data_IF_761652575449
#
_entry.id   IF_761652575449
#
_cell.length_a   1.000
_cell.length_b   1.000
_cell.length_c   1.000
_cell.angle_alpha   90.00
_cell.angle_beta   90.00
_cell.angle_gamma   90.00
#
_symmetry.space_group_name_H-M   'P 1'
#
loop_
_entity.id
_entity.type
_entity.pdbx_description
1 polymer ?
#
# COMPACT_ATOMS: atom_id res chain seq x y z
N UNK A 1 -38.25 54.86 2.82
CA UNK A 1 -36.99 54.25 3.31
C UNK A 1 -36.65 52.91 3.52
N UNK A 2 -35.93 52.64 2.49
CA UNK A 2 -35.85 50.88 2.63
C UNK A 2 -34.35 50.77 3.53
N UNK A 3 -34.71 50.03 4.19
CA UNK A 3 -33.56 48.90 5.47
C UNK A 3 -32.79 48.37 4.65
N UNK A 4 -31.15 48.50 5.09
CA UNK A 4 -30.38 48.00 4.14
C UNK A 4 -30.58 46.76 4.47
N UNK A 5 -30.37 45.33 3.57
CA UNK A 5 -30.26 44.15 3.05
C UNK A 5 -28.30 44.07 4.03
N UNK A 6 -28.34 42.91 4.96
CA UNK A 6 -27.11 42.56 5.49
C UNK A 6 -26.63 41.20 4.62
N UNK A 7 -24.78 41.63 4.07
CA UNK A 7 -24.87 40.59 3.56
C UNK A 7 -24.93 39.03 4.32
N UNK A 8 -25.52 38.32 3.10
CA UNK A 8 -25.77 36.45 3.78
C UNK A 8 -23.90 36.19 3.72
N UNK A 9 -23.36 35.87 4.69
CA UNK A 9 -21.98 35.02 5.25
C UNK A 9 -22.84 33.47 4.36
N UNK A 10 -21.68 33.54 3.26
CA UNK A 10 -22.01 31.75 3.11
C UNK A 10 -20.73 31.29 3.98
N UNK A 11 -22.16 30.52 4.60
CA UNK A 11 -20.42 29.67 5.60
C UNK A 11 -20.39 28.56 4.87
N UNK A 12 -19.32 28.64 4.54
CA UNK A 12 -18.47 26.96 3.82
C UNK A 12 -18.70 26.17 4.77
N UNK A 13 -19.14 25.21 4.22
CA UNK A 13 -19.70 23.85 4.85
C UNK A 13 -18.05 22.81 4.72
N UNK A 14 -17.06 23.12 5.91
CA UNK A 14 -16.21 22.17 6.30
C UNK A 14 -16.88 20.75 6.67
N UNK A 15 -16.97 20.19 5.30
CA UNK A 15 -17.03 18.64 5.76
C UNK A 15 -16.31 17.99 6.75
N UNK A 16 -17.40 18.12 7.89
CA UNK A 16 -16.63 17.53 8.95
C UNK A 16 -16.37 15.96 9.08
N UNK A 17 -14.74 15.65 8.71
CA UNK A 17 -14.54 13.79 8.94
C UNK A 17 -15.07 13.36 10.49
N UNK A 18 -16.30 13.33 9.95
CA UNK A 18 -16.73 13.05 11.37
C UNK A 18 -17.41 11.27 11.28
N UNK A 19 -16.35 10.30 10.16
CA UNK A 19 -16.51 8.87 10.41
C UNK A 19 -15.38 8.18 10.51
N UNK A 20 -15.00 8.12 11.88
CA UNK A 20 -14.18 7.53 11.67
C UNK A 20 -14.60 6.03 12.75
N UNK A 21 -14.23 4.91 11.26
CA UNK A 21 -14.15 3.29 12.12
C UNK A 21 -12.70 2.89 12.49
N UNK A 22 -12.50 2.55 13.92
CA UNK A 22 -11.72 1.70 14.42
C UNK A 22 -10.03 2.21 13.88
N UNK A 23 -9.90 3.76 13.74
CA UNK A 23 -9.17 4.39 13.69
C UNK A 23 -8.67 5.31 14.80
N UNK A 24 -9.90 5.13 16.08
CA UNK A 24 -9.83 6.30 16.97
C UNK A 24 -9.10 5.73 18.54
N UNK A 25 -8.72 4.21 18.19
CA UNK A 25 -7.72 4.01 19.37
C UNK A 25 -6.80 3.28 18.86
N UNK A 26 -5.68 4.05 17.80
CA UNK A 26 -4.31 3.34 17.93
C UNK A 26 -3.43 4.37 18.62
N UNK A 27 -2.94 3.80 20.02
CA UNK A 27 -2.69 5.11 20.74
C UNK A 27 -1.26 4.60 20.24
N UNK A 28 -0.49 5.74 19.56
CA UNK A 28 1.19 6.38 19.70
C UNK A 28 1.77 5.76 20.43
N UNK A 29 2.36 4.45 19.94
CA UNK A 29 3.19 3.41 20.37
C UNK A 29 3.02 2.16 20.87
N UNK A 30 2.14 1.68 20.66
CA UNK A 30 1.93 0.30 20.23
C UNK A 30 2.33 -0.62 19.34
N UNK A 31 3.29 -1.20 20.49
CA UNK A 31 3.89 -2.43 19.40
C UNK A 31 2.90 -3.09 18.34
N UNK A 32 3.66 -2.85 16.69
CA UNK A 32 3.46 -3.27 15.70
C UNK A 32 3.66 -3.34 14.72
N UNK A 33 3.99 -4.58 13.76
CA UNK A 33 4.77 -4.70 12.47
C UNK A 33 4.03 -4.07 11.11
N UNK A 34 4.81 -2.95 10.69
CA UNK A 34 4.95 -2.41 9.32
C UNK A 34 5.14 -3.09 8.13
N UNK A 35 4.96 -3.51 6.95
CA UNK A 35 5.39 -4.08 6.19
C UNK A 35 5.13 -3.54 4.38
N UNK A 36 6.39 -3.04 4.17
CA UNK A 36 6.37 -2.13 3.17
C UNK A 36 6.71 -3.33 1.82
N UNK A 37 5.85 -3.50 1.12
CA UNK A 37 6.19 -4.52 -0.33
C UNK A 37 6.62 -3.09 -1.20
N UNK A 38 8.08 -3.45 -1.43
CA UNK A 38 8.64 -2.17 -2.52
C UNK A 38 8.66 -2.56 -3.51
N UNK A 39 8.58 -1.99 -4.52
CA UNK A 39 8.74 -1.98 -6.12
C UNK A 39 7.98 -3.01 -6.49
N UNK A 40 6.33 -3.06 -6.15
CA UNK A 40 5.39 -4.04 -6.74
C UNK A 40 5.13 -3.40 -8.44
N UNK A 41 5.34 -5.10 -8.84
CA UNK A 41 4.46 -4.49 -10.31
C UNK A 41 3.19 -4.12 -10.57
N UNK A 42 2.49 -3.20 -10.14
CA UNK A 42 1.38 -3.01 -10.18
C UNK A 42 1.13 -1.89 -11.32
N UNK A 43 0.51 -2.02 -12.64
CA UNK A 43 0.58 -1.03 -13.45
C UNK A 43 -1.13 -1.32 -14.38
N UNK A 44 -1.97 -0.59 -14.90
CA UNK A 44 -2.81 -0.83 -15.39
C UNK A 44 -2.41 -0.53 -17.24
N UNK A 45 -3.23 -1.12 -17.63
CA UNK A 45 -2.61 -1.05 -19.45
C UNK A 45 -4.42 -1.22 -20.07
N UNK A 46 -4.02 -0.46 -21.19
CA UNK A 46 -5.53 -0.50 -22.10
C UNK A 46 -5.39 -1.57 -23.19
N UNK A 47 -6.66 -2.28 -23.25
CA UNK A 47 -6.67 -3.31 -23.95
C UNK A 47 -7.34 -3.02 -24.46
N UNK A 48 -7.51 -2.92 -25.96
CA UNK A 48 -8.84 -2.23 -26.82
C UNK A 48 -9.80 -1.52 -25.64
N UNK A 49 -10.63 -1.66 -24.97
CA UNK A 49 -11.81 -0.53 -24.60
C UNK A 49 -12.10 -1.33 -22.98
N UNK A 50 -11.27 -2.38 -22.68
CA UNK A 50 -10.77 -2.26 -21.50
C UNK A 50 -9.55 -1.80 -20.48
N UNK A 51 -9.52 -1.75 -19.35
CA UNK A 51 -8.13 -1.25 -18.76
C UNK A 51 -8.14 -3.09 -17.66
N UNK A 52 -6.69 -3.72 -18.11
CA UNK A 52 -6.07 -4.89 -17.10
C UNK A 52 -5.16 -4.26 -16.52
N UNK A 53 -4.84 -5.52 -15.68
CA UNK A 53 -3.30 -5.14 -15.14
C UNK A 53 -2.53 -5.88 -15.96
N UNK A 54 -1.61 -5.46 -16.16
CA UNK A 54 -0.23 -5.49 -16.56
C UNK A 54 0.39 -6.58 -15.91
N UNK A 55 0.97 -7.79 -17.40
CA UNK A 55 1.15 -9.43 -16.47
C UNK A 55 2.22 -9.77 -17.84
N UNK A 56 2.92 -10.84 -17.40
CA UNK A 56 3.85 -11.16 -18.17
C UNK A 56 3.06 -12.19 -19.20
N UNK A 57 1.86 -12.39 -18.61
CA UNK A 57 1.26 -13.86 -19.27
C UNK A 57 0.56 -13.28 -20.35
N UNK A 58 -0.42 -12.51 -20.01
CA UNK A 58 -1.25 -11.96 -21.14
C UNK A 58 -0.82 -10.89 -22.17
N UNK A 59 -0.09 -9.99 -21.41
CA UNK A 59 0.39 -8.64 -22.03
C UNK A 59 1.93 -8.82 -22.18
N UNK A 60 2.45 -10.11 -23.33
CA UNK A 60 3.95 -10.22 -23.65
C UNK A 60 4.17 -9.31 -24.91
N UNK A 61 3.58 -9.73 -25.94
CA UNK A 61 3.60 -8.72 -26.97
C UNK A 61 3.51 -7.66 -26.92
N UNK A 62 2.25 -6.84 -25.83
CA UNK A 62 2.76 -5.42 -25.52
C UNK A 62 3.85 -5.06 -24.97
N UNK A 63 4.19 -5.94 -23.99
CA UNK A 63 5.83 -5.57 -23.12
C UNK A 63 6.89 -5.32 -24.02
N UNK A 64 7.33 -6.41 -24.87
CA UNK A 64 8.27 -6.35 -25.68
C UNK A 64 8.45 -4.90 -27.00
N UNK A 65 6.82 -4.73 -27.54
CA UNK A 65 6.63 -3.95 -28.19
C UNK A 65 7.15 -2.47 -27.83
N UNK A 66 7.13 -2.32 -26.04
CA UNK A 66 7.62 -1.21 -25.48
C UNK A 66 8.81 -1.07 -24.85
N UNK A 67 9.74 -2.25 -25.41
CA UNK A 67 11.09 -2.76 -24.91
C UNK A 67 11.10 -3.05 -23.64
N UNK A 68 10.34 -3.78 -22.62
CA UNK A 68 9.85 -3.92 -21.05
C UNK A 68 10.24 -5.30 -21.35
N UNK A 69 10.76 -5.91 -20.30
CA UNK A 69 11.12 -7.29 -20.42
C UNK A 69 10.08 -7.65 -19.62
N UNK A 70 9.02 -9.14 -20.11
CA UNK A 70 8.16 -9.46 -19.66
C UNK A 70 8.30 -9.94 -18.31
N UNK A 71 9.90 -10.53 -18.35
CA UNK A 71 10.16 -11.17 -16.90
C UNK A 71 9.88 -10.44 -15.60
N UNK A 72 10.05 -9.14 -15.72
CA UNK A 72 10.35 -8.02 -14.79
C UNK A 72 8.78 -7.70 -14.60
N UNK A 73 7.09 -8.16 -15.03
CA UNK A 73 6.20 -7.87 -14.86
C UNK A 73 5.34 -9.03 -14.25
N UNK A 74 5.51 -9.14 -12.76
CA UNK A 74 5.21 -10.30 -11.83
C UNK A 74 4.01 -9.76 -10.74
N UNK A 75 3.24 -8.85 -11.47
CA UNK A 75 1.77 -8.98 -9.98
C UNK A 75 1.35 -9.79 -9.22
N UNK A 76 1.62 -10.95 -9.37
CA UNK A 76 1.64 -12.42 -8.84
C UNK A 76 2.27 -12.47 -6.93
N UNK A 77 3.56 -12.22 -7.55
CA UNK A 77 4.73 -11.95 -6.24
C UNK A 77 3.60 -11.11 -4.71
N UNK A 78 3.13 -9.86 -5.24
CA UNK A 78 2.63 -8.88 -4.65
C UNK A 78 1.15 -9.67 -4.29
N UNK A 79 0.26 -10.04 -5.08
CA UNK A 79 -0.95 -10.79 -4.64
C UNK A 79 -0.65 -11.86 -3.12
N UNK A 80 0.48 -12.82 -3.87
CA UNK A 80 0.66 -14.48 -3.12
C UNK A 80 1.54 -13.81 -1.35
N UNK A 81 2.20 -12.87 -1.55
CA UNK A 81 2.93 -11.85 -0.42
C UNK A 81 1.67 -11.23 0.31
N UNK A 82 0.29 -10.50 -0.35
CA UNK A 82 -0.69 -10.09 0.31
C UNK A 82 -1.24 -11.09 1.15
N UNK A 83 -1.77 -12.06 0.25
CA UNK A 83 -2.41 -13.23 0.94
C UNK A 83 -1.87 -13.99 2.50
N UNK A 84 -0.42 -14.04 2.37
CA UNK A 84 0.09 -14.62 3.21
C UNK A 84 0.23 -13.30 4.71
N UNK A 85 0.36 -12.16 4.14
CA UNK A 85 0.59 -10.84 4.89
C UNK A 85 -0.98 -11.15 6.11
N UNK A 86 -1.94 -10.65 5.00
CA UNK A 86 -3.52 -10.35 5.60
C UNK A 86 -4.29 -11.50 5.69
N UNK A 87 -3.69 -13.29 5.73
CA UNK A 87 -4.23 -14.36 6.93
C UNK A 87 -3.31 -14.44 7.89
N UNK A 88 -2.23 -13.83 7.81
CA UNK A 88 -1.36 -14.11 9.30
C UNK A 88 -2.18 -13.90 10.63
N UNK A 89 -2.01 -14.69 11.80
CA UNK A 89 -2.38 -14.59 13.04
C UNK A 89 -2.59 -13.02 13.56
N UNK A 90 -1.34 -12.25 13.07
CA UNK A 90 -0.71 -11.08 13.03
C UNK A 90 -1.17 -9.91 12.97
N UNK A 91 -1.99 -10.23 11.45
CA UNK A 91 -3.14 -9.01 11.11
C UNK A 91 -4.32 -9.83 11.66
N UNK A 92 -4.82 -10.65 12.63
CA UNK A 92 -6.06 -10.98 13.19
C UNK A 92 -5.92 -10.04 14.41
N UNK A 93 -5.00 -10.20 14.56
CA UNK A 93 -4.79 -9.66 16.04
C UNK A 93 -4.43 -8.17 16.00
N UNK A 94 -4.68 -7.66 14.90
CA UNK A 94 -4.53 -6.08 14.79
C UNK A 94 -2.95 -5.34 14.75
N UNK A 95 -2.10 -6.29 14.53
CA UNK A 95 -0.56 -5.80 15.26
C UNK A 95 -0.26 -5.57 13.48
N UNK A 96 -0.73 -5.70 12.51
CA UNK A 96 -0.12 -5.72 10.80
C UNK A 96 -0.37 -4.82 10.61
N UNK A 97 0.11 -3.26 10.32
CA UNK A 97 0.28 -2.82 8.64
C UNK A 97 0.91 -2.81 7.74
N UNK A 98 0.43 -2.83 6.54
CA UNK A 98 0.98 -2.80 4.96
C UNK A 98 0.86 -2.24 4.18
N UNK A 99 1.84 -1.25 3.28
CA UNK A 99 2.10 -0.50 2.68
C UNK A 99 2.39 -1.35 1.17
N UNK A 100 1.60 -1.02 0.38
CA UNK A 100 2.72 -1.23 -1.17
C UNK A 100 2.82 -0.26 -1.92
N UNK A 101 4.15 0.03 -2.49
CA UNK A 101 5.03 0.88 -3.22
C UNK A 101 5.09 0.15 -4.28
N UNK A 102 4.76 0.70 -5.14
CA UNK A 102 4.77 -0.14 -7.07
C UNK A 102 6.23 0.79 -7.65
N UNK A 103 6.43 -0.17 -8.28
CA UNK A 103 7.86 0.78 -9.80
C UNK A 103 7.34 1.83 -10.08
N UNK A 104 5.69 2.17 -10.25
CA UNK A 104 5.62 3.56 -10.85
C UNK A 104 5.34 4.97 -9.75
N UNK A 105 6.27 4.19 -8.50
CA UNK A 105 6.08 5.43 -7.40
C UNK A 105 4.83 5.90 -6.30
N UNK A 106 3.42 4.40 -6.72
CA UNK A 106 2.39 4.39 -6.28
C UNK A 106 2.59 3.96 -4.60
N UNK A 107 2.03 4.52 -4.07
CA UNK A 107 2.03 4.17 -2.24
C UNK A 107 0.52 3.80 -2.32
N UNK A 108 0.12 2.84 -1.70
CA UNK A 108 -1.05 2.17 -1.17
C UNK A 108 -0.92 1.97 -0.15
N UNK A 109 -2.02 2.30 0.83
CA UNK A 109 -2.45 1.69 2.25
C UNK A 109 -3.36 0.53 2.07
N UNK A 110 -3.34 -0.38 2.73
CA UNK A 110 -3.92 -1.41 2.97
C UNK A 110 -4.61 -1.27 4.36
N UNK A 111 -6.05 -1.72 4.54
CA UNK A 111 -6.62 -1.64 5.90
C UNK A 111 -6.03 -3.00 5.95
N UNK A 112 -6.34 -3.50 7.49
CA UNK A 112 -6.10 -4.95 8.12
C UNK A 112 -7.20 -5.77 7.83
N UNK A 113 -8.34 -5.16 7.77
CA UNK A 113 -9.68 -5.44 7.31
C UNK A 113 -9.76 -6.03 6.05
N UNK A 114 -9.46 -6.05 4.93
CA UNK A 114 -9.68 -6.25 3.66
C UNK A 114 -9.43 -7.52 3.20
N UNK A 115 -10.22 -7.92 2.81
CA UNK A 115 -10.06 -9.47 2.70
C UNK A 115 -9.57 -9.46 0.85
N UNK A 116 -8.46 -9.85 1.19
CA UNK A 116 -7.66 -9.63 -0.63
C UNK A 116 -8.20 -11.10 -1.97
N UNK A 117 -8.54 -10.80 -2.66
CA UNK A 117 -9.12 -12.32 -3.65
C UNK A 117 -8.34 -13.05 -3.51
N UNK A 118 -8.80 -14.24 -3.32
CA UNK A 118 -7.97 -15.38 -3.25
C UNK A 118 -7.34 -16.37 -4.92
N UNK A 119 -8.49 -15.59 -5.60
CA UNK A 119 -8.23 -15.87 -7.71
C UNK A 119 -7.39 -14.86 -7.90
N UNK A 120 -6.42 -14.85 -8.54
CA UNK A 120 -5.39 -13.44 -9.40
C UNK A 120 -5.98 -12.60 -10.35
N UNK A 121 -7.11 -13.58 -10.76
CA UNK A 121 -7.72 -12.30 -11.92
C UNK A 121 -8.48 -11.71 -11.27
N UNK A 122 -9.37 -11.83 -9.90
CA UNK A 122 -9.85 -10.83 -9.13
C UNK A 122 -9.18 -10.03 -8.22
N UNK A 123 -8.25 -10.55 -7.79
CA UNK A 123 -7.04 -9.63 -7.52
C UNK A 123 -6.94 -8.50 -8.65
N UNK A 124 -6.62 -8.88 -10.16
CA UNK A 124 -6.00 -7.61 -11.05
C UNK A 124 -7.23 -6.95 -11.17
N UNK A 125 -8.45 -7.02 -11.22
CA UNK A 125 -9.79 -6.31 -11.23
C UNK A 125 -10.03 -5.43 -9.78
N UNK A 126 -9.61 -5.92 -9.27
CA UNK A 126 -9.63 -5.24 -7.77
C UNK A 126 -8.33 -4.12 -7.58
N UNK A 127 -6.76 -4.50 -8.05
CA UNK A 127 -5.80 -3.59 -8.39
C UNK A 127 -6.02 -2.66 -9.61
N UNK A 128 -7.09 -2.82 -10.65
CA UNK A 128 -7.05 -1.67 -11.75
C UNK A 128 -7.89 -1.05 -10.99
N UNK A 129 -9.07 -1.43 -10.53
CA UNK A 129 -9.99 -0.78 -9.77
C UNK A 129 -9.79 0.45 -8.93
N UNK A 130 -8.56 0.43 -7.66
CA UNK A 130 -7.56 1.09 -6.75
C UNK A 130 -7.06 1.96 -8.27
N UNK A 131 -6.27 1.76 -8.68
CA UNK A 131 -5.63 2.97 -9.36
C UNK A 131 -6.18 3.53 -10.29
N UNK A 132 -7.18 3.27 -11.02
CA UNK A 132 -8.14 4.53 -11.51
C UNK A 132 -9.04 5.13 -10.48
N UNK A 133 -9.47 4.70 -9.27
CA UNK A 133 -10.56 5.42 -8.28
C UNK A 133 -10.05 6.08 -7.38
N UNK A 134 -8.12 5.52 -6.88
CA UNK A 134 -7.20 6.10 -5.82
C UNK A 134 -7.98 5.30 -4.88
N UNK A 135 -8.97 4.64 -4.54
CA UNK A 135 -9.57 3.59 -3.15
C UNK A 135 -10.13 2.99 -3.74
N UNK A 136 -10.67 1.98 -2.68
CA UNK A 136 -11.68 0.68 -2.95
C UNK A 136 -12.61 0.97 -1.40
N UNK A 137 -13.80 1.01 -1.26
CA UNK A 137 -14.43 1.02 -0.17
C UNK A 137 -14.96 -0.10 0.04
N UNK A 138 -15.07 -0.86 1.40
CA UNK A 138 -16.42 -1.85 1.60
C UNK A 138 -17.60 -1.70 0.64
N UNK A 139 -18.11 -3.01 0.67
CA UNK A 139 -19.54 -2.78 -0.24
C UNK A 139 -20.83 -2.67 0.91
N UNK A 140 -20.87 -2.91 2.08
CA UNK A 140 -21.71 -2.77 3.44
C UNK A 140 -20.84 -1.33 4.58
N UNK A 141 -20.31 -0.09 3.69
CA UNK A 141 -20.04 0.52 4.46
C UNK A 141 -18.85 1.78 3.77
N UNK A 142 -18.88 2.74 4.66
CA UNK A 142 -17.91 3.72 4.11
C UNK A 142 -16.18 3.52 4.07
N UNK A 143 -16.25 2.65 4.77
CA UNK A 143 -14.50 2.51 5.29
C UNK A 143 -14.01 2.22 3.95
N UNK A 144 -12.70 2.99 3.91
CA UNK A 144 -11.63 2.63 2.80
C UNK A 144 -11.03 1.40 2.54
N UNK A 145 -10.90 0.27 1.97
CA UNK A 145 -10.19 -0.84 2.51
C UNK A 145 -8.88 -0.77 1.89
N UNK A 146 -8.92 0.05 0.63
CA UNK A 146 -7.83 -0.07 0.07
C UNK A 146 -7.40 1.84 -0.19
N UNK A 147 -6.38 2.61 -0.24
CA UNK A 147 -6.42 4.09 -0.60
C UNK A 147 -4.75 4.18 -0.79
N UNK A 148 -4.66 4.63 -1.75
CA UNK A 148 -3.70 5.45 -2.73
C UNK A 148 -3.00 6.91 -1.72
N UNK A 149 -2.01 6.54 -0.85
CA UNK A 149 -1.50 7.74 -0.29
C UNK A 149 -0.20 8.51 -0.92
N UNK A 150 -0.15 10.08 -0.27
CA UNK A 150 1.22 10.15 -0.72
C UNK A 150 2.09 9.96 -0.55
N UNK A 151 3.16 9.69 -1.12
CA UNK A 151 4.83 9.22 -0.90
C UNK A 151 5.36 10.85 -0.18
N UNK A 152 6.38 10.83 0.71
CA UNK A 152 7.04 9.37 0.72
C UNK A 152 6.16 8.47 2.20
N UNK A 153 7.14 6.79 2.09
CA UNK A 153 5.98 5.86 3.18
C UNK A 153 6.66 6.72 4.62
N UNK A 154 7.76 7.18 4.66
CA UNK A 154 8.33 7.44 5.63
C UNK A 154 7.29 8.29 6.84
N UNK A 155 6.32 9.37 5.87
CA UNK A 155 5.44 10.08 6.75
C UNK A 155 4.30 9.14 7.52
N UNK A 156 3.78 8.31 6.79
CA UNK A 156 2.73 7.45 7.48
C UNK A 156 3.73 6.20 8.68
N UNK A 157 4.48 5.88 8.81
CA UNK A 157 5.36 5.39 9.96
C UNK A 157 4.74 6.47 10.94
N UNK A 158 4.89 4.99 12.04
CA UNK A 158 4.90 5.79 13.42
C UNK A 158 6.49 6.33 13.84
N UNK A 159 6.19 7.34 15.23
CA UNK A 159 7.75 8.06 15.56
C UNK A 159 7.85 6.68 16.25
N UNK A 160 9.80 6.57 16.11
CA UNK A 160 10.75 5.74 17.13
C UNK A 160 10.58 4.03 16.14
N UNK A 161 10.42 4.30 14.57
CA UNK A 161 10.07 3.18 14.19
C UNK A 161 11.32 2.60 13.43
N UNK A 162 12.13 1.63 13.98
CA UNK A 162 13.14 1.04 13.37
C UNK A 162 12.89 0.07 12.00
N UNK A 163 13.57 0.89 10.79
CA UNK A 163 13.36 0.68 9.47
C UNK A 163 14.26 -0.85 9.25
N UNK A 164 13.90 -1.75 8.71
CA UNK A 164 14.86 -2.73 8.01
C UNK A 164 14.34 -3.13 6.73
N UNK A 165 15.68 -2.95 6.31
CA UNK A 165 15.42 -4.10 4.68
C UNK A 165 15.97 -5.52 4.94
N UNK A 166 14.48 -5.87 3.76
CA UNK A 166 15.77 -7.23 3.78
C UNK A 166 16.28 -7.87 2.15
N UNK A 167 17.45 -7.81 2.38
CA UNK A 167 18.15 -8.69 1.33
C UNK A 167 18.62 -9.66 1.66
N UNK A 168 18.91 -10.53 0.09
CA UNK A 168 19.64 -12.23 0.67
C UNK A 168 21.60 -11.73 0.63
N UNK A 169 21.80 -10.66 -0.23
CA UNK A 169 23.51 -10.18 -0.34
C UNK A 169 23.94 -9.34 0.96
N UNK A 170 22.71 -9.66 1.74
CA UNK A 170 23.01 -8.77 3.34
C UNK A 170 24.12 -10.20 3.93
N UNK A 171 25.33 -9.64 4.41
CA UNK A 171 26.67 -10.57 5.05
C UNK A 171 26.36 -11.48 5.97
N UNK A 172 25.43 -11.02 6.96
CA UNK A 172 24.84 -11.45 7.99
C UNK A 172 23.41 -12.26 7.88
N UNK A 173 23.02 -13.33 8.41
CA UNK A 173 21.82 -13.89 8.50
C UNK A 173 21.53 -13.75 10.26
N UNK A 174 20.42 -12.87 10.38
CA UNK A 174 20.11 -12.27 11.48
C UNK A 174 18.71 -13.29 12.24
N UNK A 175 18.12 -13.88 13.06
CA UNK A 175 17.39 -14.27 13.20
C UNK A 175 16.00 -13.07 14.37
N UNK A 176 14.83 -13.45 13.06
CA UNK A 176 14.12 -12.36 13.32
C UNK A 176 13.73 -12.01 14.72
N UNK A 177 13.53 -13.32 15.57
CA UNK A 177 13.47 -12.94 16.98
C UNK A 177 14.00 -11.85 17.74
N UNK A 178 15.39 -11.92 17.49
CA UNK A 178 16.32 -10.59 17.98
C UNK A 178 16.18 -9.33 17.48
N UNK A 179 15.53 -9.33 15.60
CA UNK A 179 14.98 -8.11 15.19
C UNK A 179 13.99 -7.56 16.06
N UNK A 180 13.12 -7.82 16.71
CA UNK A 180 11.43 -7.68 16.82
C UNK A 180 11.63 -6.45 17.87
N UNK A 181 11.15 -5.55 18.19
CA UNK A 181 11.64 -4.92 19.53
C UNK A 181 10.41 -5.17 20.20
N UNK A 182 10.60 -5.16 21.33
CA UNK A 182 9.73 -5.87 22.40
C UNK A 182 8.41 -4.78 22.22
N UNK A 183 8.50 -2.85 22.70
CA UNK A 183 7.86 -2.21 23.05
C UNK A 183 7.43 -1.13 21.66
N UNK A 184 8.79 -1.40 20.78
CA UNK A 184 8.71 -0.38 19.56
C UNK A 184 7.94 -0.71 18.68
N UNK A 185 7.19 -0.31 17.36
CA UNK A 185 7.08 -0.71 16.29
C UNK A 185 8.25 -0.72 15.36
N UNK A 186 7.87 -1.72 14.30
CA UNK A 186 9.29 -1.92 13.37
C UNK A 186 8.57 -2.32 12.23
N UNK A 187 9.69 -1.80 11.33
CA UNK A 187 9.16 -1.31 9.81
C UNK A 187 10.19 -2.58 9.09
N UNK A 188 9.32 -3.07 8.52
CA UNK A 188 10.27 -4.71 6.82
C UNK A 188 9.97 -4.29 6.09
N UNK A 189 10.82 -3.74 5.53
CA UNK A 189 10.55 -3.88 3.96
C UNK A 189 11.52 -5.03 3.08
N UNK A 190 10.49 -5.50 2.29
CA UNK A 190 10.41 -6.61 0.97
C UNK A 190 10.14 -6.53 0.02
N UNK A 191 10.58 -6.98 -0.64
CA UNK A 191 10.82 -6.74 -2.36
C UNK A 191 9.75 -7.47 -2.77
N UNK A 192 8.90 -6.73 -3.90
CA UNK A 192 7.99 -7.30 -4.17
C UNK A 192 8.23 -7.49 -5.91
N UNK A 193 9.16 -7.27 -6.36
CA UNK A 193 9.92 -7.53 -7.32
C UNK A 193 9.97 -8.66 -8.11
N UNK A 194 10.08 -9.04 -9.38
CA UNK A 194 11.19 -10.01 -10.04
C UNK A 194 12.41 -10.52 -9.88
N UNK A 195 12.96 -9.41 -10.32
CA UNK A 195 14.51 -8.91 -10.15
C UNK A 195 15.19 -8.01 -9.46
N UNK A 196 16.12 -8.07 -8.75
CA UNK A 196 16.34 -6.97 -8.31
C UNK A 196 16.43 -6.56 -6.53
N UNK A 197 16.91 -5.41 -5.93
CA UNK A 197 17.26 -5.69 -4.62
C UNK A 197 16.46 -4.07 -4.04
N UNK A 198 16.10 -4.44 -3.10
CA UNK A 198 15.47 -3.28 -1.96
C UNK A 198 16.78 -2.38 -1.64
N UNK A 199 16.59 -1.39 -2.01
CA UNK A 199 17.30 0.01 -2.17
C UNK A 199 16.27 1.01 -1.43
N UNK A 200 17.65 1.25 0.03
CA UNK A 200 16.81 1.90 1.28
C UNK A 200 16.55 3.27 0.64
N UNK A 201 17.35 3.73 -0.22
CA UNK A 201 17.04 5.56 -0.66
C UNK A 201 16.10 5.97 -1.08
N UNK A 202 15.32 4.69 -1.85
CA UNK A 202 14.04 5.14 -2.46
C UNK A 202 12.96 5.28 -1.50
N UNK A 203 12.71 4.68 -0.10
CA UNK A 203 11.53 4.65 0.44
C UNK A 203 12.13 5.90 1.70
N UNK A 204 12.82 6.18 2.23
CA UNK A 204 13.44 7.15 2.88
C UNK A 204 14.21 8.17 2.50
N UNK A 205 13.83 9.61 2.51
CA UNK A 205 14.57 10.78 2.26
C UNK A 205 15.27 10.73 3.86
N UNK A 206 16.65 10.65 3.53
CA UNK A 206 17.37 10.58 4.85
C UNK A 206 17.55 12.64 4.69
N UNK A 207 17.26 13.30 5.35
CA UNK A 207 17.98 14.73 5.91
C UNK A 207 19.18 14.48 6.66
N UNK A 208 19.95 14.58 6.15
CA UNK A 208 21.41 14.63 7.46
C UNK A 208 21.21 16.18 8.01
#
# INVERSE_FOLDING_TARGET
MAAPRRPREEKEREEDDDDAPLEAKRVRGQRRLLVVLEGASLETVKVGKTFELLNCDKHKALLLRSGRDPGEVRPDITHQSLLMLMDSPLNRAGLLQVYIHTQKNVLIEVNPQTRIPRTFDRFCGLMVQLLHKLSVRAADGPQKLLKVIKNPVSDHLPVGCMKIGTSFAAPNVTDLRELVPKAEPVTIVVGAFAHGSVSACSLFTWEL
#
